data_IF_352893269123
#
_entry.id   IF_352893269123
#
_cell.length_a   1.000
_cell.length_b   1.000
_cell.length_c   1.000
_cell.angle_alpha   90.00
_cell.angle_beta   90.00
_cell.angle_gamma   90.00
#
_symmetry.space_group_name_H-M   'P 1'
#
loop_
_entity.id
_entity.type
_entity.pdbx_description
1 polymer ?
#
# COMPACT_ATOMS: atom_id res chain seq x y z
N UNK A 1 12.72 27.24 -1.21
CA UNK A 1 13.43 26.51 -1.33
C UNK A 1 13.40 25.77 -3.14
N UNK A 2 14.83 25.28 -3.66
CA UNK A 2 14.54 25.03 -5.48
C UNK A 2 13.65 23.98 -5.74
N UNK A 3 12.80 24.13 -6.78
CA UNK A 3 12.04 23.40 -7.23
C UNK A 3 12.55 22.53 -8.33
N UNK A 4 12.16 21.45 -8.25
CA UNK A 4 12.41 20.48 -9.52
C UNK A 4 11.47 19.61 -9.96
N UNK A 5 11.64 19.33 -11.76
CA UNK A 5 11.10 18.94 -12.20
C UNK A 5 10.95 17.46 -12.29
N UNK A 6 10.37 16.37 -12.30
CA UNK A 6 10.22 14.89 -12.28
C UNK A 6 11.86 14.74 -13.27
N UNK A 7 12.18 15.28 -14.22
CA UNK A 7 12.95 14.90 -14.95
C UNK A 7 14.78 15.29 -14.08
N UNK A 8 14.63 16.54 -13.51
CA UNK A 8 15.76 16.41 -12.99
C UNK A 8 15.74 15.50 -11.30
N UNK A 9 14.68 15.61 -10.73
CA UNK A 9 14.76 15.02 -9.53
C UNK A 9 14.83 13.42 -10.21
N UNK A 10 14.55 12.60 -10.77
CA UNK A 10 15.08 11.30 -11.68
C UNK A 10 16.38 11.23 -11.52
N UNK A 11 16.83 11.99 -12.36
CA UNK A 11 18.46 12.41 -13.01
C UNK A 11 19.61 12.55 -11.89
N UNK A 12 19.18 13.25 -10.50
CA UNK A 12 19.58 12.98 -9.29
C UNK A 12 19.35 11.93 -8.23
N UNK A 13 18.08 10.89 -8.33
CA UNK A 13 17.98 9.57 -7.95
C UNK A 13 18.01 8.32 -8.93
N UNK A 14 19.14 8.59 -10.25
CA UNK A 14 19.04 7.74 -11.22
C UNK A 14 18.11 6.84 -11.46
N UNK A 15 16.97 7.44 -11.88
CA UNK A 15 15.70 6.96 -12.82
C UNK A 15 15.38 7.80 -13.61
N UNK A 16 14.69 7.58 -14.75
CA UNK A 16 14.33 8.02 -15.50
C UNK A 16 12.82 9.01 -15.17
N UNK A 17 12.41 10.00 -15.99
CA UNK A 17 11.21 10.61 -15.40
C UNK A 17 10.06 9.89 -15.13
N UNK A 18 9.84 8.92 -16.20
CA UNK A 18 8.61 8.13 -16.62
C UNK A 18 8.78 7.17 -14.99
N UNK A 19 9.68 6.60 -14.89
CA UNK A 19 10.12 5.56 -13.77
C UNK A 19 9.66 6.43 -12.25
N UNK A 20 9.63 7.55 -11.85
CA UNK A 20 10.07 8.05 -11.40
C UNK A 20 8.51 8.72 -10.50
N UNK A 21 7.99 9.11 -11.88
CA UNK A 21 6.79 9.31 -11.90
C UNK A 21 5.22 7.84 -11.68
N UNK A 22 5.58 6.88 -12.20
CA UNK A 22 4.95 5.41 -11.52
C UNK A 22 5.14 5.10 -10.39
N UNK A 23 6.49 5.76 -9.53
CA UNK A 23 7.15 5.39 -8.28
C UNK A 23 6.16 6.29 -7.23
N UNK A 24 5.81 7.52 -7.65
CA UNK A 24 5.43 8.58 -7.00
C UNK A 24 4.04 8.31 -7.43
N UNK A 25 3.40 7.67 -8.14
CA UNK A 25 2.28 7.39 -8.62
C UNK A 25 1.51 6.06 -7.41
N UNK A 26 2.33 4.77 -7.69
CA UNK A 26 2.26 3.91 -6.69
C UNK A 26 2.34 4.15 -5.06
N UNK A 27 2.66 5.39 -4.79
CA UNK A 27 2.65 5.70 -3.66
C UNK A 27 1.84 6.14 -3.17
N UNK A 28 0.83 6.94 -4.18
CA UNK A 28 -0.39 7.65 -3.99
C UNK A 28 0.12 9.69 -4.01
N UNK A 29 1.48 9.78 -4.54
CA UNK A 29 1.53 11.10 -4.62
C UNK A 29 0.99 11.98 -5.53
N UNK A 30 0.92 11.02 -6.67
CA UNK A 30 0.25 11.35 -8.22
C UNK A 30 -0.62 10.54 -8.66
N UNK A 31 -1.62 11.42 -9.13
CA UNK A 31 -2.40 10.32 -10.35
C UNK A 31 -2.33 10.71 -11.51
N UNK A 32 -2.30 9.27 -12.66
CA UNK A 32 -2.44 9.29 -13.75
C UNK A 32 -3.41 9.79 -14.41
N UNK A 33 -3.70 10.72 -15.99
CA UNK A 33 -5.20 10.77 -16.43
C UNK A 33 -4.73 11.27 -17.49
N UNK A 34 -5.95 11.54 -18.05
CA UNK A 34 -6.08 11.92 -19.43
C UNK A 34 -5.32 13.11 -19.69
N UNK A 35 -4.96 13.97 -18.93
CA UNK A 35 -3.98 15.58 -19.42
C UNK A 35 -2.54 15.00 -18.45
N UNK A 36 -2.11 13.95 -18.25
CA UNK A 36 -1.14 13.83 -17.82
C UNK A 36 -0.93 13.69 -16.14
N UNK A 37 -0.06 14.39 -15.00
CA UNK A 37 0.08 13.75 -14.15
C UNK A 37 -0.57 14.62 -13.33
N UNK A 38 -1.72 14.39 -12.35
CA UNK A 38 -2.51 15.27 -10.88
C UNK A 38 -1.86 15.06 -9.83
N UNK A 39 -1.37 16.09 -9.15
CA UNK A 39 -1.01 16.10 -7.80
C UNK A 39 -2.38 16.06 -6.65
N UNK A 40 -1.98 14.55 -6.05
CA UNK A 40 -3.08 14.45 -4.46
C UNK A 40 -2.69 15.10 -3.72
N UNK A 41 -4.20 15.36 -2.60
CA UNK A 41 -3.49 15.86 -1.22
C UNK A 41 -2.27 15.07 -0.72
N UNK A 42 -1.88 13.98 -0.62
CA UNK A 42 -0.87 13.35 -0.11
C UNK A 42 0.56 14.23 -0.80
N UNK A 43 0.39 13.98 -1.90
CA UNK A 43 1.07 14.60 -2.51
C UNK A 43 1.65 16.04 -2.47
N UNK A 44 1.04 16.86 -2.50
CA UNK A 44 0.76 18.28 -1.97
C UNK A 44 1.07 18.29 -0.42
N UNK A 45 1.11 17.28 0.18
CA UNK A 45 2.01 17.78 2.12
C UNK A 45 2.75 16.96 1.95
N UNK A 46 3.30 16.76 0.79
CA UNK A 46 4.98 15.96 0.43
C UNK A 46 5.72 16.90 -0.13
N UNK A 47 4.83 18.18 -0.28
CA UNK A 47 6.00 19.24 -1.05
C UNK A 47 5.70 19.19 -2.21
N UNK A 48 4.91 18.26 -3.38
CA UNK A 48 4.59 19.11 -4.92
C UNK A 48 3.76 19.86 -4.58
N UNK A 49 4.07 20.16 -6.20
CA UNK A 49 3.73 21.52 -6.55
C UNK A 49 2.82 21.26 -7.98
N UNK A 50 1.19 21.48 -8.59
CA UNK A 50 0.84 21.07 -8.99
C UNK A 50 0.99 22.23 -10.45
N UNK A 51 1.44 22.26 -11.59
CA UNK A 51 1.40 22.71 -13.09
C UNK A 51 0.74 22.22 -13.66
N UNK A 52 -0.15 23.48 -14.64
CA UNK A 52 -1.06 22.69 -15.82
C UNK A 52 -0.73 24.23 -16.69
N UNK A 53 -0.08 23.74 -17.47
CA UNK A 53 0.36 24.10 -18.79
C UNK A 53 -0.42 23.82 -19.85
N UNK A 54 -1.37 25.08 -20.67
CA UNK A 54 -2.46 24.75 -21.72
C UNK A 54 -3.16 23.39 -21.61
N UNK A 55 -4.01 23.34 -20.54
CA UNK A 55 -4.66 22.01 -20.19
C UNK A 55 -3.50 20.72 -20.11
N UNK A 56 -2.56 20.45 -20.08
CA UNK A 56 -1.06 19.50 -19.47
C UNK A 56 -0.97 19.47 -17.96
N UNK A 57 -1.38 18.83 -17.83
CA UNK A 57 -1.11 18.55 -15.90
C UNK A 57 0.42 17.80 -16.24
N UNK A 58 1.15 18.38 -15.24
CA UNK A 58 2.54 18.50 -14.60
C UNK A 58 2.83 18.28 -12.99
N UNK A 59 3.89 17.89 -12.91
CA UNK A 59 4.18 18.54 -11.04
C UNK A 59 5.56 18.66 -11.26
N UNK A 60 5.71 19.49 -10.17
CA UNK A 60 6.58 19.87 -9.94
C UNK A 60 7.03 19.47 -8.12
N UNK A 61 8.37 19.42 -7.27
CA UNK A 61 8.92 18.98 -6.26
C UNK A 61 9.63 20.21 -5.58
N UNK A 62 9.49 20.49 -4.35
CA UNK A 62 10.63 20.24 -3.31
C UNK A 62 11.62 19.72 -3.35
N UNK A 63 13.14 20.11 -3.53
CA UNK A 63 14.06 19.34 -3.69
C UNK A 63 13.73 18.25 -2.59
N UNK A 64 13.18 18.85 -1.41
CA UNK A 64 13.36 18.29 0.15
C UNK A 64 12.63 16.76 0.06
N UNK A 65 11.89 16.69 -1.33
CA UNK A 65 11.05 15.24 -1.38
C UNK A 65 12.38 14.26 -1.40
N UNK A 66 13.11 14.31 -2.23
CA UNK A 66 14.32 13.19 -2.01
C UNK A 66 14.56 12.41 -1.19
N UNK A 67 14.28 13.28 0.27
CA UNK A 67 14.61 12.97 1.32
C UNK A 67 13.14 12.10 2.66
N UNK A 68 12.56 12.50 1.72
CA UNK A 68 10.63 11.76 2.36
C UNK A 68 11.13 10.42 2.47
N UNK A 69 11.14 9.47 3.47
CA UNK A 69 10.99 8.36 3.84
C UNK A 69 9.76 7.38 3.07
N UNK A 70 8.85 7.86 2.01
CA UNK A 70 7.70 7.20 1.76
C UNK A 70 8.64 7.10 0.48
N UNK A 71 9.04 8.13 -0.19
CA UNK A 71 9.53 8.14 -1.54
C UNK A 71 11.16 6.98 -1.68
N UNK A 72 11.71 7.13 -0.34
CA UNK A 72 12.94 6.50 -0.22
C UNK A 72 12.70 4.72 -0.55
N UNK A 73 11.69 4.81 0.62
CA UNK A 73 10.96 3.20 0.69
C UNK A 73 10.98 2.57 -0.16
N UNK A 74 10.18 3.70 -1.12
CA UNK A 74 9.28 3.20 -2.49
C UNK A 74 10.53 3.04 -3.85
N UNK A 75 11.70 3.86 -3.65
CA UNK A 75 12.93 3.55 -4.55
C UNK A 75 13.45 2.33 -3.87
N UNK A 76 13.51 1.78 -3.24
CA UNK A 76 14.21 1.13 -2.39
C UNK A 76 13.41 -0.33 -1.62
N UNK A 77 12.48 -1.11 -2.42
CA UNK A 77 11.83 -2.25 -1.89
C UNK A 77 12.06 -3.29 -1.11
N UNK A 78 13.83 -3.36 -1.44
CA UNK A 78 14.50 -4.48 -0.71
C UNK A 78 14.92 -3.64 0.89
N UNK A 79 14.56 -2.73 0.96
CA UNK A 79 15.20 -2.48 2.22
C UNK A 79 14.15 -2.87 3.53
N UNK A 80 14.84 -4.08 4.38
CA UNK A 80 14.11 -4.41 5.68
C UNK A 80 13.47 -3.89 6.14
N UNK A 81 12.62 -4.41 7.13
CA UNK A 81 11.56 -3.40 8.40
C UNK A 81 12.52 -3.41 9.66
N UNK A 82 12.78 -2.58 9.87
CA UNK A 82 13.61 -2.13 11.11
C UNK A 82 12.88 -2.08 12.32
N UNK A 83 11.49 -2.29 12.35
CA UNK A 83 10.97 -2.82 13.50
C UNK A 83 11.10 -3.99 14.12
N UNK A 84 11.31 -3.91 15.41
CA UNK A 84 11.86 -5.07 16.34
C UNK A 84 10.59 -5.60 16.41
N UNK A 85 9.50 -5.24 16.78
CA UNK A 85 8.46 -6.33 17.29
C UNK A 85 8.18 -6.81 16.09
N UNK A 86 7.74 -6.30 14.37
CA UNK A 86 7.47 -7.16 13.00
C UNK A 86 8.55 -7.85 12.89
N UNK A 87 10.40 -7.73 12.88
CA UNK A 87 11.04 -8.49 12.82
C UNK A 87 10.74 -9.94 13.98
N UNK A 88 10.33 -9.46 15.00
CA UNK A 88 10.45 -10.52 16.04
C UNK A 88 9.06 -11.69 15.45
N UNK A 89 8.14 -10.89 15.28
CA UNK A 89 6.70 -11.63 14.43
C UNK A 89 7.05 -12.78 13.21
N UNK A 90 7.79 -12.38 11.92
CA UNK A 90 8.16 -12.55 11.05
C UNK A 90 9.09 -13.95 10.99
N UNK A 91 9.80 -13.66 12.48
CA UNK A 91 10.72 -14.68 12.47
C UNK A 91 10.26 -15.83 13.20
N UNK A 92 9.07 -15.75 14.04
CA UNK A 92 8.10 -16.56 14.97
C UNK A 92 7.24 -17.42 14.16
N UNK A 93 6.38 -16.71 13.20
CA UNK A 93 5.52 -16.98 12.30
C UNK A 93 6.01 -17.27 10.59
N UNK A 94 6.88 -18.02 10.54
CA UNK A 94 7.34 -17.86 9.15
C UNK A 94 6.35 -18.36 7.73
N UNK A 95 6.64 -17.91 6.67
CA UNK A 95 5.77 -17.57 5.42
C UNK A 95 6.02 -19.46 4.89
N UNK A 96 5.25 -19.94 4.84
CA UNK A 96 5.44 -21.80 4.55
C UNK A 96 4.48 -22.39 4.09
N UNK A 97 3.39 -21.63 4.28
CA UNK A 97 2.20 -22.13 3.67
C UNK A 97 1.99 -21.67 1.53
N UNK A 98 1.80 -22.70 0.66
CA UNK A 98 2.08 -22.22 -0.21
C UNK A 98 0.63 -22.17 -0.61
N UNK A 99 0.18 -21.21 -1.46
CA UNK A 99 -1.07 -20.30 -1.96
C UNK A 99 -0.94 -21.09 -3.93
N UNK A 100 -2.38 -21.34 -4.26
CA UNK A 100 -2.23 -21.40 -5.86
C UNK A 100 -2.20 -20.10 -6.79
N UNK A 101 -1.80 -19.25 -6.36
CA UNK A 101 -1.37 -17.83 -6.72
C UNK A 101 0.21 -17.94 -6.83
N UNK A 102 1.15 -18.71 -5.93
CA UNK A 102 1.91 -19.13 -5.99
C UNK A 102 2.90 -18.42 -4.61
N UNK A 103 2.46 -17.68 -4.15
CA UNK A 103 2.93 -16.83 -2.72
C UNK A 103 2.83 -17.53 -1.75
N UNK A 104 4.04 -17.94 -0.86
CA UNK A 104 3.87 -18.47 0.49
C UNK A 104 3.61 -17.25 1.40
N UNK A 105 2.54 -17.95 2.44
CA UNK A 105 1.53 -16.65 3.31
C UNK A 105 2.14 -18.00 4.86
N UNK A 106 1.52 -17.30 5.84
CA UNK A 106 1.93 -17.27 7.34
C UNK A 106 1.02 -18.40 8.01
N UNK A 107 -0.36 -18.60 7.63
CA UNK A 107 -1.32 -19.25 7.95
C UNK A 107 -2.17 -19.38 7.08
N UNK A 108 -3.11 -20.63 7.52
CA UNK A 108 -4.08 -21.51 6.78
C UNK A 108 -5.65 -19.84 6.16
N UNK A 109 -5.72 -19.26 7.22
CA UNK A 109 -6.62 -18.06 6.58
C UNK A 109 -6.13 -16.92 5.64
N UNK A 110 -4.96 -16.80 5.96
CA UNK A 110 -4.51 -16.35 4.54
C UNK A 110 -4.19 -16.66 3.25
N UNK A 111 -4.17 -18.40 3.25
CA UNK A 111 -4.34 -19.12 2.11
C UNK A 111 -5.10 -19.22 1.69
N UNK A 112 -6.60 -18.93 2.54
CA UNK A 112 -8.04 -18.56 1.86
C UNK A 112 -8.13 -17.20 0.96
N UNK A 113 -7.80 -16.29 1.97
CA UNK A 113 -8.14 -15.09 1.37
C UNK A 113 -7.27 -15.34 0.40
N UNK A 114 -5.69 -15.55 0.28
CA UNK A 114 -5.31 -15.64 -1.22
C UNK A 114 -5.94 -16.13 -2.31
N UNK A 115 -6.36 -17.38 -1.90
CA UNK A 115 -6.72 -18.59 -2.88
C UNK A 115 -8.46 -18.03 -3.53
N UNK A 116 -8.68 -17.21 -2.69
CA UNK A 116 -9.90 -16.58 -3.45
C UNK A 116 -10.15 -15.13 -3.75
N UNK A 117 -8.89 -14.36 -3.90
CA UNK A 117 -8.33 -13.32 -4.65
C UNK A 117 -7.97 -14.16 -6.15
N UNK A 118 -7.34 -15.18 -6.17
CA UNK A 118 -6.67 -15.70 -7.19
C UNK A 118 -7.52 -16.60 -7.98
N UNK A 119 -8.42 -17.10 -7.41
CA UNK A 119 -9.74 -17.89 -8.31
C UNK A 119 -10.60 -16.49 -8.90
N UNK A 120 -11.09 -15.28 -7.88
CA UNK A 120 -11.32 -14.40 -8.31
C UNK A 120 -11.03 -13.26 -9.75
N UNK A 121 -10.00 -13.62 -10.08
CA UNK A 121 -9.02 -12.63 -11.25
C UNK A 121 -8.29 -12.06 -10.36
N UNK A 122 -8.52 -11.24 -9.17
CA UNK A 122 -8.33 -10.08 -8.36
C UNK A 122 -6.63 -10.11 -8.08
N UNK A 123 -5.96 -9.11 -9.03
CA UNK A 123 -4.81 -9.32 -8.73
C UNK A 123 -4.47 -8.11 -7.05
N UNK A 124 -3.64 -8.94 -6.33
CA UNK A 124 -2.68 -8.90 -5.15
C UNK A 124 -1.51 -8.29 -4.79
N UNK A 125 -0.84 -8.30 -4.00
CA UNK A 125 0.17 -8.22 -3.66
C UNK A 125 0.35 -8.16 -1.67
N UNK A 126 1.27 -9.38 -1.86
CA UNK A 126 1.19 -10.00 0.08
C UNK A 126 2.19 -9.30 0.53
N UNK A 127 1.90 -8.87 2.21
CA UNK A 127 2.78 -8.11 2.63
C UNK A 127 3.03 -7.01 2.48
N UNK A 128 2.79 -6.57 1.29
CA UNK A 128 2.89 -4.78 1.28
C UNK A 128 3.61 -3.80 1.96
N UNK A 129 4.67 -3.18 2.25
CA UNK A 129 4.14 -2.64 2.65
C UNK A 129 3.66 -0.80 2.52
N UNK A 130 2.81 -0.59 3.44
CA UNK A 130 2.29 0.65 3.46
C UNK A 130 2.87 1.61 2.97
N UNK A 131 2.35 2.81 2.09
CA UNK A 131 3.16 4.06 1.52
C UNK A 131 2.81 4.84 2.61
N UNK A 132 3.34 4.67 3.67
CA UNK A 132 3.53 5.63 5.06
C UNK A 132 4.34 6.09 5.33
N UNK A 133 4.69 7.01 6.69
CA UNK A 133 5.69 7.04 7.30
C UNK A 133 6.47 6.41 8.68
N UNK A 134 5.10 5.41 9.19
CA UNK A 134 5.42 4.21 9.38
C UNK A 134 5.66 2.71 8.89
N UNK A 135 6.66 2.11 9.57
CA UNK A 135 7.17 0.94 9.43
C UNK A 135 6.09 0.02 9.29
N UNK A 136 5.04 -0.02 8.02
CA UNK A 136 3.86 -0.76 8.77
C UNK A 136 3.60 -1.11 7.44
N UNK A 137 3.06 -3.09 7.54
CA UNK A 137 3.60 -4.11 6.08
C UNK A 137 1.63 -4.26 6.74
N UNK A 138 0.41 -4.41 5.23
CA UNK A 138 -0.56 -5.00 5.12
C UNK A 138 -0.77 -6.61 4.82
N UNK A 139 -1.47 -7.06 4.96
CA UNK A 139 -1.95 -8.40 4.86
C UNK A 139 -2.00 -9.03 3.10
N UNK A 140 -2.69 -8.34 2.58
CA UNK A 140 -3.14 -8.05 1.32
C UNK A 140 -3.49 -6.95 0.41
N UNK A 141 -2.64 -5.87 -0.65
CA UNK A 141 -3.10 -5.08 -1.15
C UNK A 141 -3.69 -4.68 -2.66
N UNK A 142 -4.81 -4.59 -2.43
CA UNK A 142 -5.56 -4.68 -4.24
C UNK A 142 -5.16 -3.35 -4.71
N UNK A 143 -4.34 -3.50 -6.10
CA UNK A 143 -3.70 -2.11 -6.68
C UNK A 143 -4.81 -1.70 -7.20
N UNK A 144 -6.02 -2.21 -8.02
CA UNK A 144 -6.81 -2.33 -8.95
C UNK A 144 -7.75 -1.02 -8.30
N UNK A 145 -7.98 -1.27 -6.68
CA UNK A 145 -8.95 -0.30 -6.21
C UNK A 145 -8.49 0.77 -4.92
N UNK A 146 -7.10 0.35 -4.35
CA UNK A 146 -6.35 0.71 -3.47
C UNK A 146 -6.48 0.42 -2.45
N UNK A 147 -6.76 -0.80 -2.26
CA UNK A 147 -7.52 -1.77 -0.67
C UNK A 147 -6.80 -2.32 -0.21
N UNK A 148 -6.64 -2.00 1.52
CA UNK A 148 -5.51 -3.05 2.27
C UNK A 148 -6.59 -3.71 2.82
N UNK A 149 -6.37 -5.34 2.90
CA UNK A 149 -6.93 -6.19 4.05
C UNK A 149 -6.21 -6.91 5.00
N UNK A 150 -6.86 -6.67 5.95
CA UNK A 150 -6.39 -7.07 7.14
C UNK A 150 -6.82 -8.29 7.95
N UNK A 151 -5.94 -9.72 8.26
CA UNK A 151 -6.74 -10.68 8.67
C UNK A 151 -6.73 -10.54 10.56
N UNK A 152 -7.56 -10.33 11.00
CA UNK A 152 -7.66 -10.58 12.37
C UNK A 152 -8.36 -11.48 13.15
N UNK A 153 -7.15 -12.73 13.31
CA UNK A 153 -7.45 -14.16 13.69
C UNK A 153 -7.23 -14.49 14.94
N UNK A 154 -6.51 -13.69 15.74
CA UNK A 154 -5.88 -14.02 16.75
C UNK A 154 -6.30 -12.88 18.10
N UNK A 155 -7.29 -13.43 18.56
CA UNK A 155 -7.63 -12.05 19.67
C UNK A 155 -8.06 -12.26 21.20
N UNK A 156 -7.00 -13.26 21.84
CA UNK A 156 -6.98 -13.89 23.13
C UNK A 156 -5.86 -13.28 23.32
N UNK A 157 -5.01 -12.52 22.62
CA UNK A 157 -3.59 -12.03 23.82
C UNK A 157 -3.83 -10.15 23.39
N UNK A 158 -3.45 -9.68 24.46
CA UNK A 158 -3.74 -8.23 24.89
C UNK A 158 -2.58 -7.15 23.87
N UNK A 159 -1.46 -7.92 23.81
CA UNK A 159 -0.53 -7.49 22.49
C UNK A 159 -0.83 -7.37 21.35
N UNK A 160 -2.02 -8.55 21.21
CA UNK A 160 -2.47 -8.48 19.52
C UNK A 160 -3.40 -7.29 19.34
N UNK A 161 -4.30 -7.22 20.40
CA UNK A 161 -5.67 -6.32 20.55
C UNK A 161 -4.99 -4.87 20.27
N UNK A 162 -3.86 -4.76 21.19
CA UNK A 162 -3.32 -3.17 20.89
C UNK A 162 -2.57 -3.04 19.65
N UNK A 163 -1.25 -4.21 19.09
CA UNK A 163 -1.35 -3.99 17.79
C UNK A 163 -2.79 -3.52 16.39
N UNK A 164 -3.69 -4.87 17.01
CA UNK A 164 -4.77 -4.70 15.73
C UNK A 164 -4.97 -2.86 15.89
N UNK A 165 -5.28 -2.50 17.17
CA UNK A 165 -6.12 -1.19 17.38
C UNK A 165 -5.01 0.19 16.98
N UNK A 166 -3.83 0.31 17.04
CA UNK A 166 -2.89 0.94 16.51
C UNK A 166 -2.79 1.13 14.84
N UNK A 167 -2.69 -0.32 14.39
CA UNK A 167 -2.99 -0.30 12.85
C UNK A 167 -4.08 0.26 12.09
N UNK A 168 -5.67 -0.22 12.97
CA UNK A 168 -6.41 0.98 12.50
C UNK A 168 -6.39 1.93 12.56
N UNK A 169 -6.39 2.63 13.72
CA UNK A 169 -5.96 4.08 13.96
C UNK A 169 -4.93 4.53 12.56
N UNK A 170 -3.92 3.92 12.16
CA UNK A 170 -2.77 4.36 11.32
C UNK A 170 -3.66 4.63 10.16
N UNK A 171 -4.76 3.72 9.59
CA UNK A 171 -5.13 3.35 8.49
C UNK A 171 -6.20 4.62 8.58
N UNK A 172 -6.95 4.83 9.47
CA UNK A 172 -8.30 6.24 9.74
C UNK A 172 -7.46 7.34 9.88
N UNK A 173 -6.29 7.83 10.38
CA UNK A 173 -5.44 8.61 10.48
C UNK A 173 -4.88 8.74 8.44
N UNK A 174 -4.24 8.17 7.91
CA UNK A 174 -3.57 7.88 6.69
C UNK A 174 -4.75 8.07 5.29
N UNK A 175 -6.18 7.84 6.14
CA UNK A 175 -7.06 8.00 5.04
C UNK A 175 -7.29 6.80 4.02
N UNK A 176 -7.01 5.62 4.75
CA UNK A 176 -6.42 4.46 3.78
C UNK A 176 -7.58 3.89 3.20
N UNK A 177 -8.22 3.10 2.26
CA UNK A 177 -8.94 2.24 2.21
C UNK A 177 -8.53 0.74 3.06
N UNK A 178 -9.40 0.26 3.97
CA UNK A 178 -9.33 -0.77 4.22
C UNK A 178 -10.24 -1.82 4.59
N UNK A 179 -10.30 -3.19 4.45
CA UNK A 179 -10.81 -4.31 4.48
C UNK A 179 -11.01 -5.18 5.65
N UNK A 180 -11.44 -5.12 6.73
CA UNK A 180 -10.87 -5.80 7.70
C UNK A 180 -11.62 -7.24 8.23
N UNK A 181 -10.78 -8.34 7.92
CA UNK A 181 -11.81 -9.73 7.93
C UNK A 181 -11.54 -10.27 9.49
N UNK A 182 -12.07 -11.16 10.14
CA UNK A 182 -11.91 -12.18 11.17
C UNK A 182 -12.77 -13.16 10.85
N UNK A 183 -12.29 -13.91 12.18
CA UNK A 183 -12.77 -15.34 12.11
C UNK A 183 -14.29 -15.53 11.93
N UNK A 184 -15.31 -14.76 11.96
CA UNK A 184 -16.68 -15.11 11.55
C UNK A 184 -16.37 -14.67 10.08
N UNK A 185 -16.55 -13.67 9.73
CA UNK A 185 -15.84 -13.04 8.37
C UNK A 185 -15.63 -13.99 6.97
N UNK A 186 -14.43 -14.60 7.58
CA UNK A 186 -13.86 -15.77 6.87
C UNK A 186 -14.59 -16.37 6.62
N UNK A 187 -15.20 -17.29 7.42
CA UNK A 187 -15.85 -18.13 7.30
C UNK A 187 -17.24 -18.31 6.21
N UNK A 188 -17.68 -17.09 5.60
CA UNK A 188 -18.24 -16.49 4.91
C UNK A 188 -18.06 -15.69 3.78
N UNK A 189 -16.35 -15.78 3.67
CA UNK A 189 -15.45 -15.28 2.41
C UNK A 189 -16.43 -14.69 1.53
N UNK A 190 -16.93 -15.50 0.66
CA UNK A 190 -17.49 -15.65 -0.48
C UNK A 190 -18.56 -14.28 -0.83
N UNK A 191 -19.26 -14.29 0.85
CA UNK A 191 -20.83 -13.41 0.80
C UNK A 191 -19.95 -12.35 0.97
N UNK A 192 -19.22 -11.65 1.91
CA UNK A 192 -18.29 -10.66 2.59
C UNK A 192 -17.84 -9.92 1.72
N UNK A 193 -16.52 -10.50 0.92
CA UNK A 193 -15.52 -9.95 0.28
C UNK A 193 -16.08 -9.20 -0.93
N UNK A 194 -16.77 -9.46 -1.88
CA UNK A 194 -17.76 -8.85 -2.87
C UNK A 194 -18.48 -7.97 -2.22
N UNK A 195 -19.52 -8.06 -1.07
CA UNK A 195 -20.09 -6.75 -0.33
C UNK A 195 -19.09 -5.66 -0.42
N UNK A 196 -18.01 -6.19 0.23
CA UNK A 196 -16.85 -5.00 0.94
C UNK A 196 -15.89 -4.66 -0.55
N UNK A 197 -15.67 -4.85 -1.10
CA UNK A 197 -15.51 -4.42 -2.28
C UNK A 197 -15.61 -3.35 -3.48
N UNK A 198 -17.22 -3.96 -2.95
CA UNK A 198 -18.28 -2.97 -3.89
C UNK A 198 -17.99 -1.65 -3.33
N UNK A 199 -17.63 -1.19 -1.91
CA UNK A 199 -18.15 -0.05 -1.27
C UNK A 199 -17.12 0.42 -1.56
N UNK A 200 -16.04 0.01 -3.07
CA UNK A 200 -14.60 0.80 -3.54
C UNK A 200 -14.72 0.23 -4.68
N UNK A 201 -15.70 0.25 -5.57
CA UNK A 201 -16.00 0.69 -6.76
C UNK A 201 -15.55 -0.60 -7.32
N UNK A 202 -14.81 -1.55 -6.61
CA UNK A 202 -14.61 -3.25 -7.43
C UNK A 202 -15.59 -4.10 -7.41
N UNK A 203 -16.19 -4.23 -8.39
CA UNK A 203 -17.14 -5.02 -8.89
C UNK A 203 -16.34 -6.55 -9.37
N UNK A 204 -17.06 -7.77 -8.68
CA UNK A 204 -16.18 -9.37 -9.09
C UNK A 204 -17.19 -9.88 -9.37
#
# INVERSE_FOLDING_TARGET
>A
MPIKTPTELGKELGKKAKELNQILAEIGFIEDCNQGWRLTQKGKANGGIQNNYKGNLSVYWDENVKNNKILINALNPSIETKDSEELDFRTKFKAEYRTQSGHFVRSRAEVIIADYLYHSYIMFAYERRVPIEADMYCDFFLPKCEVYIEFWGYEDDEKYTTRKRKKIEIYQKESLNLIQIDNKSINNLDDFLPKELLKFGMKI
#
